data_IF_383532144548
#
_entry.id   IF_383532144548
#
_cell.length_a   1.000
_cell.length_b   1.000
_cell.length_c   1.000
_cell.angle_alpha   90.00
_cell.angle_beta   90.00
_cell.angle_gamma   90.00
#
_symmetry.space_group_name_H-M   'P 1'
#
loop_
_entity.id
_entity.type
_entity.pdbx_description
1 polymer ?
#
# COMPACT_ATOMS: atom_id res chain seq x y z
N UNK A 1 55.09 -18.52 -45.06
CA UNK A 1 54.55 -17.70 -45.48
C UNK A 1 53.35 -18.59 -43.96
N UNK A 2 53.07 -17.74 -43.34
CA UNK A 2 52.13 -17.98 -42.32
C UNK A 2 50.74 -17.26 -42.37
N UNK A 3 49.51 -17.75 -42.59
CA UNK A 3 48.46 -17.09 -42.59
C UNK A 3 48.00 -16.63 -41.04
N UNK A 4 47.79 -15.19 -41.84
CA UNK A 4 47.33 -14.19 -40.29
C UNK A 4 45.54 -15.01 -40.13
N UNK A 5 45.44 -15.90 -39.50
CA UNK A 5 43.38 -15.61 -39.28
C UNK A 5 43.32 -14.51 -38.37
N UNK A 6 42.61 -13.40 -38.82
CA UNK A 6 42.06 -12.14 -38.08
C UNK A 6 40.85 -12.67 -37.61
N UNK A 7 41.16 -13.86 -36.75
CA UNK A 7 39.93 -13.86 -35.23
C UNK A 7 39.31 -12.69 -34.87
N UNK A 8 38.91 -12.11 -35.15
CA UNK A 8 37.88 -11.19 -34.74
C UNK A 8 37.46 -11.39 -33.41
N UNK A 9 37.52 -11.16 -32.26
CA UNK A 9 37.31 -11.29 -30.90
C UNK A 9 36.37 -11.37 -30.53
N UNK A 10 35.24 -11.53 -31.22
CA UNK A 10 33.59 -11.17 -31.09
C UNK A 10 33.25 -12.15 -32.00
N UNK A 11 32.61 -13.60 -31.22
CA UNK A 11 31.31 -14.57 -32.24
C UNK A 11 30.20 -13.78 -31.71
N UNK A 12 29.65 -13.66 -33.46
CA UNK A 12 28.13 -13.26 -33.40
C UNK A 12 27.60 -14.87 -32.83
N UNK A 13 27.35 -15.47 -32.51
CA UNK A 13 26.66 -16.44 -31.87
C UNK A 13 26.55 -16.00 -30.37
N UNK A 14 27.83 -15.73 -29.79
CA UNK A 14 27.71 -15.03 -27.95
C UNK A 14 26.97 -14.05 -28.05
N UNK A 15 27.21 -13.27 -29.10
CA UNK A 15 26.02 -12.20 -28.97
C UNK A 15 24.86 -12.36 -28.63
N UNK A 16 24.67 -13.16 -30.02
CA UNK A 16 23.21 -13.71 -29.43
C UNK A 16 22.28 -14.85 -28.45
N UNK A 17 23.51 -15.05 -27.89
CA UNK A 17 22.94 -16.27 -26.11
C UNK A 17 23.00 -14.95 -25.24
N UNK A 18 23.85 -14.29 -25.46
CA UNK A 18 23.76 -12.86 -23.83
C UNK A 18 23.30 -12.10 -24.13
N UNK A 19 22.16 -11.73 -25.55
CA UNK A 19 21.32 -11.09 -25.92
C UNK A 19 19.92 -12.10 -24.78
N UNK A 20 19.63 -12.78 -25.38
CA UNK A 20 18.50 -14.15 -25.06
C UNK A 20 18.69 -14.56 -23.53
N UNK A 21 19.79 -14.37 -23.02
CA UNK A 21 19.80 -14.42 -21.21
C UNK A 21 19.46 -13.22 -21.08
N UNK A 22 19.67 -11.84 -21.46
CA UNK A 22 19.64 -10.76 -21.09
C UNK A 22 18.08 -10.67 -20.80
N UNK A 23 17.38 -10.67 -22.16
CA UNK A 23 16.36 -10.95 -22.09
C UNK A 23 15.47 -12.24 -21.23
N UNK A 24 15.68 -12.84 -20.95
CA UNK A 24 15.12 -14.26 -20.22
C UNK A 24 15.28 -13.83 -18.78
N UNK A 25 16.49 -12.96 -18.46
CA UNK A 25 16.28 -12.24 -16.89
C UNK A 25 15.36 -11.34 -16.76
N UNK A 26 15.38 -10.50 -17.97
CA UNK A 26 14.29 -9.49 -17.74
C UNK A 26 13.00 -9.41 -17.53
N UNK A 27 12.75 -10.34 -18.29
CA UNK A 27 10.96 -11.07 -18.41
C UNK A 27 11.04 -11.89 -16.84
N UNK A 28 11.49 -13.01 -16.72
CA UNK A 28 11.60 -13.07 -15.12
C UNK A 28 11.32 -12.26 -14.03
N UNK A 29 12.43 -11.18 -13.67
CA UNK A 29 11.93 -10.50 -13.10
C UNK A 29 10.65 -9.34 -12.92
N UNK A 30 10.14 -9.39 -14.66
CA UNK A 30 9.04 -8.04 -15.04
C UNK A 30 8.07 -9.59 -14.33
N UNK A 31 7.76 -10.68 -14.85
CA UNK A 31 7.12 -11.52 -14.00
C UNK A 31 6.83 -11.32 -12.69
N UNK A 32 7.63 -11.91 -11.74
CA UNK A 32 8.04 -11.40 -10.72
C UNK A 32 7.13 -10.21 -10.03
N UNK A 33 7.42 -8.83 -10.78
CA UNK A 33 7.16 -8.05 -10.39
C UNK A 33 5.51 -7.96 -10.52
N UNK A 34 5.30 -8.54 -11.49
CA UNK A 34 3.67 -8.46 -12.05
C UNK A 34 2.94 -9.53 -10.88
N UNK A 35 3.41 -10.32 -10.37
CA UNK A 35 2.91 -11.45 -9.28
C UNK A 35 2.98 -10.39 -8.09
N UNK A 36 3.96 -9.61 -7.66
CA UNK A 36 4.43 -8.94 -6.70
C UNK A 36 2.90 -7.62 -6.52
N UNK A 37 2.48 -6.80 -8.17
CA UNK A 37 1.77 -5.96 -7.54
C UNK A 37 0.09 -7.10 -7.52
N UNK A 38 -0.03 -7.50 -8.22
CA UNK A 38 -1.25 -8.82 -8.32
C UNK A 38 -1.22 -8.87 -6.70
N UNK A 39 -0.84 -10.12 -6.21
CA UNK A 39 -0.65 -9.54 -4.76
C UNK A 39 -0.72 -8.68 -4.12
N UNK A 40 -0.54 -7.76 -4.06
CA UNK A 40 -0.56 -6.38 -3.62
C UNK A 40 -1.94 -5.98 -3.80
N UNK A 41 -2.49 -6.22 -4.94
CA UNK A 41 -4.20 -5.65 -5.48
C UNK A 41 -4.85 -6.24 -4.28
N UNK A 42 -4.96 -7.82 -4.34
CA UNK A 42 -5.53 -9.19 -3.77
C UNK A 42 -6.02 -8.24 -2.34
N UNK A 43 -4.77 -8.08 -2.16
CA UNK A 43 -4.66 -7.77 -0.49
C UNK A 43 -5.05 -6.32 0.01
N UNK A 44 -5.31 -4.96 -0.67
CA UNK A 44 -5.85 -4.34 -0.64
C UNK A 44 -7.58 -4.52 -0.74
N UNK A 45 -7.93 -5.14 -1.44
CA UNK A 45 -8.95 -5.72 -2.50
C UNK A 45 -10.11 -5.99 -1.10
N UNK A 46 -9.55 -7.49 -0.47
CA UNK A 46 -9.81 -7.73 0.61
C UNK A 46 -9.51 -6.93 2.13
N UNK A 47 -9.51 -5.85 2.40
CA UNK A 47 -8.73 -5.01 3.46
C UNK A 47 -9.60 -4.01 3.62
N UNK A 48 -10.13 -3.44 2.01
CA UNK A 48 -11.66 -2.78 1.26
C UNK A 48 -12.60 -3.22 1.87
N UNK A 49 -12.67 -4.67 1.89
CA UNK A 49 -14.16 -4.98 2.04
C UNK A 49 -13.91 -5.51 3.18
N UNK A 50 -13.01 -6.26 3.72
CA UNK A 50 -13.27 -6.32 5.45
C UNK A 50 -13.96 -4.90 6.14
N UNK A 51 -13.05 -3.91 5.90
CA UNK A 51 -12.75 -2.61 6.24
C UNK A 51 -14.66 -2.28 6.22
N UNK A 52 -15.37 -2.30 4.65
CA UNK A 52 -16.30 -2.25 4.83
C UNK A 52 -17.40 -3.12 5.38
N UNK A 53 -17.33 -4.11 5.62
CA UNK A 53 -17.95 -5.10 6.26
C UNK A 53 -18.21 -4.67 7.14
N UNK A 54 -17.24 -4.39 7.93
CA UNK A 54 -16.80 -4.21 9.79
C UNK A 54 -17.80 -2.95 10.05
N UNK A 55 -16.82 -1.73 9.52
CA UNK A 55 -17.36 -0.45 9.99
C UNK A 55 -18.82 -0.31 8.94
N UNK A 56 -19.07 -0.85 8.32
CA UNK A 56 -20.56 -0.43 7.22
C UNK A 56 -19.94 0.47 5.82
N UNK A 57 -20.88 0.37 4.62
CA UNK A 57 -20.31 1.70 3.99
C UNK A 57 -20.59 3.05 4.16
N UNK A 58 -21.48 3.39 4.57
CA UNK A 58 -21.47 4.71 5.64
C UNK A 58 -20.01 5.00 5.72
N UNK A 59 -19.51 4.71 6.87
CA UNK A 59 -18.51 4.74 7.32
C UNK A 59 -16.62 4.54 6.84
N UNK A 60 -16.93 3.84 5.91
CA UNK A 60 -15.72 3.86 5.06
C UNK A 60 -16.16 4.12 3.50
N UNK A 61 -17.30 5.03 3.31
CA UNK A 61 -17.86 5.73 2.13
C UNK A 61 -16.34 6.16 1.04
N UNK A 62 -15.70 6.23 1.73
CA UNK A 62 -13.99 6.90 1.35
C UNK A 62 -13.39 5.56 0.65
N UNK A 63 -13.70 4.58 0.64
CA UNK A 63 -13.13 3.53 0.25
C UNK A 63 -13.98 2.50 -0.98
N UNK A 64 -13.87 2.46 -2.26
CA UNK A 64 -14.72 2.01 -3.12
C UNK A 64 -14.63 0.36 -2.43
N UNK A 65 -14.99 -0.42 -3.48
CA UNK A 65 -14.93 -1.91 -3.19
C UNK A 65 -13.80 -2.31 -3.77
N UNK A 66 -12.95 -2.44 -5.10
CA UNK A 66 -12.09 -2.60 -5.94
C UNK A 66 -10.99 -0.95 -5.63
N UNK A 67 -10.79 -0.70 -4.77
CA UNK A 67 -9.36 0.14 -4.75
C UNK A 67 -8.37 0.13 -5.89
N UNK A 68 -8.39 1.59 -6.24
CA UNK A 68 -6.63 1.41 -6.83
C UNK A 68 -5.25 1.60 -5.55
N UNK A 69 -4.44 1.66 -5.68
CA UNK A 69 -3.70 1.65 -4.58
C UNK A 69 -3.60 3.59 -4.28
N UNK A 70 -3.70 4.39 -5.07
CA UNK A 70 -3.63 5.69 -4.63
C UNK A 70 -5.18 5.63 -3.80
N UNK A 71 -6.29 5.04 -4.13
CA UNK A 71 -7.44 5.48 -3.89
C UNK A 71 -7.82 4.41 -2.62
N UNK A 72 -7.22 3.89 -1.99
CA UNK A 72 -7.10 2.85 -1.04
C UNK A 72 -5.82 4.19 0.05
N UNK A 73 -4.85 4.77 -0.64
CA UNK A 73 -4.11 5.56 0.31
C UNK A 73 -4.91 6.91 1.06
N UNK A 74 -5.36 7.12 -0.15
CA UNK A 74 -6.14 8.41 -0.09
C UNK A 74 -7.68 8.41 1.13
N UNK A 75 -8.46 7.10 1.01
CA UNK A 75 -9.24 6.91 1.89
C UNK A 75 -9.01 6.59 3.32
N UNK A 76 -7.35 6.24 3.76
CA UNK A 76 -7.46 5.90 4.82
C UNK A 76 -6.54 7.09 5.22
N UNK A 77 -6.33 8.54 4.55
CA UNK A 77 -5.11 9.12 4.71
C UNK A 77 -5.55 9.95 6.05
N UNK A 78 -7.14 10.48 6.18
CA UNK A 78 -7.69 10.72 7.33
C UNK A 78 -7.08 9.94 8.90
N UNK A 79 -7.21 8.81 8.47
CA UNK A 79 -6.85 7.74 9.95
C UNK A 79 -8.08 7.49 10.58
N UNK A 80 -9.49 8.33 10.07
CA UNK A 80 -10.99 8.21 10.60
C UNK A 80 -11.64 6.44 10.07
N UNK A 81 -10.89 5.83 9.21
CA UNK A 81 -11.53 4.48 9.18
C UNK A 81 -10.73 3.60 10.15
N UNK A 82 -9.65 3.60 10.21
CA UNK A 82 -8.67 3.09 10.59
C UNK A 82 -9.35 3.08 12.38
N UNK A 83 -9.15 4.36 12.80
CA UNK A 83 -9.79 4.25 14.38
C UNK A 83 -11.08 3.64 14.60
N UNK A 84 -12.41 4.10 13.49
CA UNK A 84 -13.25 3.37 13.15
C UNK A 84 -13.50 1.70 13.23
N UNK A 85 -12.43 1.19 12.51
CA UNK A 85 -12.62 -0.09 12.88
C UNK A 85 -11.69 -0.61 13.79
N UNK A 86 -10.92 -0.02 14.45
CA UNK A 86 -10.74 -0.25 15.75
C UNK A 86 -11.43 -0.12 16.82
N UNK A 87 -12.36 0.57 16.82
CA UNK A 87 -13.43 0.76 18.13
C UNK A 87 -14.74 -0.30 17.77
N UNK A 88 -15.36 -0.78 16.56
CA UNK A 88 -15.56 -1.96 16.46
C UNK A 88 -14.91 -3.04 17.27
N UNK A 89 -13.64 -3.13 16.57
CA UNK A 89 -13.21 -4.57 17.03
C UNK A 89 -13.18 -4.50 18.69
N UNK A 90 -12.88 -3.13 19.18
CA UNK A 90 -12.34 -3.08 20.64
C UNK A 90 -12.97 -1.76 20.73
N UNK A 91 -14.46 -1.85 21.86
CA UNK A 91 -15.03 -0.38 21.90
C UNK A 91 -14.19 0.15 22.85
N UNK A 92 -14.34 1.54 22.55
CA UNK A 92 -13.21 2.74 23.37
C UNK A 92 -11.82 2.84 23.10
N UNK A 93 -11.25 1.58 22.01
CA UNK A 93 -9.42 1.74 22.08
C UNK A 93 -9.21 3.14 21.74
N UNK A 94 -10.20 3.69 20.76
CA UNK A 94 -9.71 5.12 20.54
C UNK A 94 -10.58 6.18 21.02
N UNK A 95 -10.66 7.25 22.07
CA UNK A 95 -11.10 7.53 22.93
C UNK A 95 -11.36 9.13 22.05
N UNK A 96 -10.68 9.94 21.14
CA UNK A 96 -10.66 10.95 19.73
C UNK A 96 -10.70 10.41 18.66
N UNK A 97 -12.01 10.55 17.96
CA UNK A 97 -11.58 10.47 16.53
C UNK A 97 -12.31 12.28 15.98
N UNK A 98 -10.96 12.75 15.27
CA UNK A 98 -11.27 13.65 14.63
C UNK A 98 -12.40 13.99 13.31
N UNK A 99 -13.11 14.24 13.75
CA UNK A 99 -14.44 14.03 11.81
C UNK A 99 -13.70 15.59 11.48
N UNK A 100 -13.14 15.08 10.17
CA UNK A 100 -13.19 16.23 9.07
C UNK A 100 -13.76 16.34 8.35
N UNK A 101 -14.51 17.70 7.85
CA UNK A 101 -15.02 17.78 6.76
C UNK A 101 -15.19 17.31 5.50
N UNK A 102 -15.54 16.48 4.63
CA UNK A 102 -15.29 15.53 3.88
C UNK A 102 -15.61 16.39 2.75
N UNK A 103 -15.58 17.44 2.98
CA UNK A 103 -15.91 18.26 1.80
C UNK A 103 -14.04 19.10 1.09
N UNK A 104 -13.67 18.70 1.31
CA UNK A 104 -12.14 19.00 0.73
C UNK A 104 -12.15 18.40 -0.63
N UNK A 105 -13.10 19.27 -1.77
CA UNK A 105 -13.09 19.23 -3.05
C UNK A 105 -11.22 18.79 -3.58
N UNK A 106 -11.89 17.77 -4.74
CA UNK A 106 -10.53 17.21 -5.29
C UNK A 106 -9.29 17.74 -5.64
N UNK A 107 -8.73 19.06 -4.48
CA UNK A 107 -7.44 19.36 -5.07
C UNK A 107 -6.35 18.53 -5.03
N UNK A 108 -5.60 18.08 -5.56
CA UNK A 108 -4.54 17.16 -5.36
C UNK A 108 -3.63 17.72 -4.07
N UNK A 109 -3.75 19.06 -3.95
CA UNK A 109 -2.76 19.97 -3.60
C UNK A 109 -4.38 20.39 -2.13
N UNK A 110 -5.13 20.15 -1.81
CA UNK A 110 -5.72 21.06 -0.92
C UNK A 110 -4.99 21.94 0.27
N UNK A 111 -5.67 23.08 -0.10
CA UNK A 111 -5.15 24.16 0.93
C UNK A 111 -5.47 23.92 2.38
N UNK A 112 -4.31 23.58 2.97
CA UNK A 112 -3.80 23.90 4.40
C UNK A 112 -5.27 23.54 5.56
N UNK A 113 -6.27 22.67 5.36
CA UNK A 113 -6.87 21.56 6.20
C UNK A 113 -5.32 21.47 6.89
N UNK A 114 -4.94 21.79 8.34
CA UNK A 114 -3.66 22.02 8.80
C UNK A 114 -3.32 20.64 8.76
N UNK A 115 -2.46 20.17 8.18
CA UNK A 115 -1.59 18.98 8.02
C UNK A 115 -1.81 17.79 9.47
N UNK A 116 -1.76 18.74 10.16
CA UNK A 116 -2.18 18.18 11.75
C UNK A 116 -3.26 17.65 11.90
N UNK A 117 -4.54 18.28 11.61
CA UNK A 117 -5.55 17.37 11.96
C UNK A 117 -6.06 16.42 11.07
N UNK A 118 -5.56 15.73 10.23
CA UNK A 118 -5.15 14.05 9.69
C UNK A 118 -4.32 13.10 10.35
N UNK A 119 -3.07 14.38 10.96
CA UNK A 119 -2.29 13.15 11.41
C UNK A 119 -2.77 12.54 12.96
N UNK A 120 -3.55 13.33 13.34
CA UNK A 120 -4.52 12.90 14.47
C UNK A 120 -5.15 12.08 14.78
N UNK A 121 -6.00 11.27 13.69
CA UNK A 121 -6.46 10.34 14.18
C UNK A 121 -5.75 8.67 13.99
N UNK A 122 -4.58 9.15 13.11
CA UNK A 122 -4.02 8.27 12.79
C UNK A 122 -2.55 8.51 13.94
N UNK A 123 -2.42 9.36 14.52
CA UNK A 123 -0.98 9.01 15.88
C UNK A 123 -2.37 8.23 16.98
N UNK A 124 -3.60 8.84 16.86
CA UNK A 124 -4.33 7.99 18.14
C UNK A 124 -4.69 6.32 18.07
N UNK A 125 -4.71 6.01 16.72
CA UNK A 125 -4.69 4.71 16.20
C UNK A 125 -3.92 4.27 16.74
N UNK A 126 -2.44 4.44 16.25
CA UNK A 126 -1.04 3.83 16.22
C UNK A 126 -0.52 3.82 17.70
N UNK A 127 -1.14 4.99 18.74
CA UNK A 127 -0.92 4.87 20.03
C UNK A 127 -2.23 3.31 20.46
N UNK A 128 -3.30 3.38 20.51
CA UNK A 128 -3.83 2.87 20.85
C UNK A 128 -3.59 1.06 20.45
N UNK A 129 -2.82 0.66 19.11
CA UNK A 129 -2.29 -0.36 18.86
C UNK A 129 -1.35 -0.78 19.68
N UNK A 130 -0.28 0.22 19.95
CA UNK A 130 0.77 0.00 20.68
C UNK A 130 0.51 -0.25 22.10
N UNK A 131 -0.04 0.72 22.64
CA UNK A 131 -0.59 0.64 23.88
C UNK A 131 -1.65 -0.83 24.36
N UNK A 132 -2.88 -1.21 23.74
CA UNK A 132 -2.69 -2.64 23.72
C UNK A 132 -1.91 -3.58 23.42
N UNK A 133 -0.75 -3.34 22.70
CA UNK A 133 -0.02 -4.93 22.78
C UNK A 133 0.98 -4.69 23.67
N UNK A 134 1.86 -3.50 24.74
CA UNK A 134 2.10 -3.58 25.72
C UNK A 134 1.09 -3.67 26.96
N UNK A 135 -0.49 -3.17 27.12
CA UNK A 135 -1.12 -3.86 28.15
C UNK A 135 -1.45 -5.08 28.01
N UNK A 136 -1.43 -5.92 26.93
CA UNK A 136 -1.38 -7.89 27.05
C UNK A 136 -0.11 -8.17 27.79
N UNK A 137 1.01 -7.57 27.76
CA UNK A 137 2.27 -7.98 28.39
C UNK A 137 2.24 -7.80 30.01
N UNK A 138 1.29 -7.06 30.47
CA UNK A 138 1.10 -6.75 31.79
C UNK A 138 0.07 -7.24 32.75
N UNK A 139 -0.55 -8.44 31.43
CA UNK A 139 -1.71 -9.04 32.47
C UNK A 139 -1.07 -10.92 32.62
N UNK A 140 -0.39 -10.93 33.39
CA UNK A 140 -0.27 -12.21 33.53
C UNK A 140 1.11 -12.35 34.47
#
# INVERSE_FOLDING_TARGET
MAAIEDALPFSAASVVVDVLQQHGSRSRSLDFDARRAEEAAIRRCEAAAWLRKLIGVVAAKDLPAEPSEEEFRLGLRSGIILCNALNKVQAGAVQKVVESSSDAVLVPDGAALSAFQYFENVRNFLVAVIWSREGNLRGW
#
